data_IF_629849401737
#
_entry.id   IF_629849401737
#
_cell.length_a   1.000
_cell.length_b   1.000
_cell.length_c   1.000
_cell.angle_alpha   90.00
_cell.angle_beta   90.00
_cell.angle_gamma   90.00
#
_symmetry.space_group_name_H-M   'P 1'
#
loop_
_entity.id
_entity.type
_entity.pdbx_description
1 polymer ?
#
# COMPACT_ATOMS: atom_id res chain seq x y z
N UNK A 1 33.52 -32.55 12.93
CA UNK A 1 32.18 -32.65 13.08
C UNK A 1 31.35 -31.22 13.85
N UNK A 2 31.41 -29.98 13.55
CA UNK A 2 30.87 -29.03 12.58
C UNK A 2 29.18 -29.50 12.31
N UNK A 3 28.20 -29.47 13.01
CA UNK A 3 26.96 -29.18 12.81
C UNK A 3 26.80 -27.80 13.58
N UNK A 4 26.61 -26.55 12.98
CA UNK A 4 26.13 -25.46 12.46
C UNK A 4 24.54 -25.83 12.53
N UNK A 5 23.64 -25.39 13.72
CA UNK A 5 22.36 -25.02 12.81
C UNK A 5 22.11 -23.72 13.11
N UNK A 6 21.96 -23.63 11.33
CA UNK A 6 21.86 -22.69 10.48
C UNK A 6 20.15 -22.30 11.53
N UNK A 7 19.94 -21.48 12.12
CA UNK A 7 18.78 -21.28 12.98
C UNK A 7 18.47 -19.90 11.37
N UNK A 8 17.25 -20.07 11.26
CA UNK A 8 17.04 -19.12 10.19
C UNK A 8 16.67 -17.95 10.54
N UNK A 9 17.18 -16.53 9.93
CA UNK A 9 17.10 -15.60 10.35
C UNK A 9 15.50 -14.75 10.31
N UNK A 10 15.31 -14.68 11.71
CA UNK A 10 14.61 -13.76 12.48
C UNK A 10 13.96 -12.59 11.43
N UNK A 11 13.20 -12.61 10.60
CA UNK A 11 12.77 -11.41 10.03
C UNK A 11 11.90 -10.48 10.70
N UNK A 12 12.68 -10.43 12.08
CA UNK A 12 11.73 -9.05 13.06
C UNK A 12 11.19 -8.23 12.70
N UNK A 13 9.75 -7.66 12.25
CA UNK A 13 8.93 -6.44 11.48
C UNK A 13 8.38 -6.17 12.99
N UNK A 14 8.44 -5.17 13.21
CA UNK A 14 7.64 -4.60 14.23
C UNK A 14 6.11 -5.72 14.62
N UNK A 15 6.26 -6.22 15.49
CA UNK A 15 4.62 -6.63 15.93
C UNK A 15 3.76 -5.44 16.70
N UNK A 16 2.86 -5.17 16.64
CA UNK A 16 1.78 -4.27 17.36
C UNK A 16 0.63 -5.78 17.78
N UNK A 17 0.62 -5.38 19.17
CA UNK A 17 -0.60 -6.17 19.76
C UNK A 17 -1.78 -5.43 19.98
N UNK A 18 -3.30 -6.07 19.55
CA UNK A 18 -4.12 -5.15 19.42
C UNK A 18 -5.31 -6.13 20.82
N UNK A 19 -6.13 -5.54 21.21
CA UNK A 19 -6.72 -6.47 22.19
C UNK A 19 -8.06 -5.34 21.69
N UNK A 20 -8.69 -6.84 21.57
CA UNK A 20 -10.65 -6.54 20.92
C UNK A 20 -11.42 -6.43 22.78
N UNK A 21 -11.90 -5.74 22.69
CA UNK A 21 -12.79 -5.58 23.62
C UNK A 21 -14.49 -5.57 23.15
N UNK A 22 -15.57 -5.89 24.28
CA UNK A 22 -16.93 -5.30 24.03
C UNK A 22 -17.62 -5.59 22.76
N UNK A 23 -16.91 -6.37 22.25
CA UNK A 23 -17.46 -7.29 20.96
C UNK A 23 -18.44 -7.91 20.94
N UNK A 24 -19.63 -7.68 20.37
CA UNK A 24 -21.46 -8.11 20.51
C UNK A 24 -21.20 -9.70 20.18
N UNK A 25 -22.45 -10.26 21.35
CA UNK A 25 -22.28 -12.09 21.19
C UNK A 25 -22.75 -12.12 20.14
N UNK A 26 -23.36 -11.70 19.21
CA UNK A 26 -24.48 -12.01 17.78
C UNK A 26 -23.30 -11.46 17.00
N UNK A 27 -22.55 -10.61 16.80
CA UNK A 27 -21.27 -11.00 16.19
C UNK A 27 -19.99 -11.52 16.51
N UNK A 28 -19.31 -11.95 17.38
CA UNK A 28 -18.98 -13.32 17.69
C UNK A 28 -19.13 -14.62 17.21
N UNK A 29 -20.67 -14.66 17.34
CA UNK A 29 -21.23 -15.81 16.80
C UNK A 29 -21.03 -15.88 15.24
N UNK A 30 -21.21 -14.76 14.71
CA UNK A 30 -21.01 -14.74 12.87
C UNK A 30 -19.01 -15.60 12.70
N UNK A 31 -18.35 -14.83 13.51
CA UNK A 31 -16.81 -14.54 13.50
C UNK A 31 -16.29 -15.90 13.48
N UNK A 32 -16.74 -16.82 14.91
CA UNK A 32 -16.97 -18.29 14.89
C UNK A 32 -17.36 -19.20 13.44
N UNK A 33 -18.65 -18.81 12.92
CA UNK A 33 -18.89 -19.66 11.84
C UNK A 33 -17.98 -19.72 10.69
N UNK A 34 -17.45 -18.04 10.20
CA UNK A 34 -16.61 -17.27 9.42
C UNK A 34 -15.57 -18.56 9.61
N UNK A 35 -14.55 -18.57 10.98
CA UNK A 35 -13.35 -18.91 11.05
C UNK A 35 -14.07 -20.53 11.09
N UNK A 36 -14.65 -21.46 11.46
CA UNK A 36 -14.88 -22.68 11.62
C UNK A 36 -14.82 -22.76 10.09
N UNK A 37 -15.44 -22.03 9.35
CA UNK A 37 -16.17 -22.09 7.63
C UNK A 37 -14.49 -22.41 7.01
N UNK A 38 -13.85 -21.46 7.10
CA UNK A 38 -12.38 -20.99 6.63
C UNK A 38 -11.38 -22.73 7.32
N UNK A 39 -11.45 -23.34 8.24
CA UNK A 39 -11.45 -23.88 9.49
C UNK A 39 -9.71 -23.81 9.74
N UNK A 40 -9.74 -22.63 10.03
CA UNK A 40 -8.87 -21.30 10.99
C UNK A 40 -9.19 -21.23 12.85
N UNK A 41 -8.28 -20.82 13.40
CA UNK A 41 -8.46 -20.73 15.10
C UNK A 41 -9.04 -18.92 14.76
N UNK A 42 -10.37 -18.97 15.81
CA UNK A 42 -10.67 -17.62 15.17
C UNK A 42 -9.66 -16.46 15.68
N UNK A 43 -8.41 -16.38 16.32
CA UNK A 43 -7.12 -15.16 16.29
C UNK A 43 -6.84 -15.28 15.15
N UNK A 44 -6.21 -16.76 14.71
CA UNK A 44 -5.68 -16.52 13.21
C UNK A 44 -6.73 -16.24 12.18
N UNK A 45 -7.59 -16.13 12.02
CA UNK A 45 -8.77 -16.03 11.47
C UNK A 45 -8.70 -14.10 11.38
N UNK A 46 -9.13 -13.18 12.31
CA UNK A 46 -9.43 -12.35 12.60
C UNK A 46 -7.77 -11.52 12.41
N UNK A 47 -6.81 -12.26 12.37
CA UNK A 47 -5.32 -11.47 12.52
C UNK A 47 -5.46 -11.26 11.02
N UNK A 48 -5.19 -12.38 10.31
CA UNK A 48 -5.51 -12.50 8.59
C UNK A 48 -6.59 -11.78 8.25
N UNK A 49 -7.47 -11.48 8.48
CA UNK A 49 -8.81 -10.45 8.26
C UNK A 49 -8.65 -8.88 8.65
N UNK A 50 -7.75 -8.99 9.58
CA UNK A 50 -7.13 -7.58 9.80
C UNK A 50 -6.16 -7.06 8.93
N UNK A 51 -5.22 -8.19 8.67
CA UNK A 51 -4.01 -7.89 7.80
C UNK A 51 -4.53 -7.70 6.22
N UNK A 52 -5.75 -8.74 5.67
CA UNK A 52 -6.17 -8.01 4.38
C UNK A 52 -7.34 -7.17 4.56
N UNK A 53 -7.62 -6.33 5.24
CA UNK A 53 -8.95 -5.46 5.53
C UNK A 53 -8.04 -3.94 5.21
N UNK A 54 -6.54 -3.89 5.76
CA UNK A 54 -5.58 -2.54 5.91
C UNK A 54 -4.50 -2.89 5.32
N UNK A 55 -4.43 -3.68 4.52
CA UNK A 55 -3.11 -4.17 3.47
C UNK A 55 -3.96 -2.72 2.32
N UNK A 56 -2.66 -1.69 2.27
CA UNK A 56 -2.27 -1.05 1.25
C UNK A 56 -1.67 -1.75 0.41
N UNK A 57 -2.27 -2.11 -0.79
CA UNK A 57 -1.12 -2.55 -1.69
C UNK A 57 -0.55 -2.07 -2.21
N UNK A 58 -1.12 -0.56 -2.81
CA UNK A 58 -0.29 0.98 -3.62
C UNK A 58 0.13 1.46 -2.94
N UNK A 59 0.38 1.14 -1.21
CA UNK A 59 1.27 2.40 -0.54
C UNK A 59 2.63 1.32 -0.44
N UNK A 60 2.66 0.02 -0.07
CA UNK A 60 3.35 -1.18 -0.21
C UNK A 60 4.22 -1.26 -1.60
N UNK A 61 3.50 -1.15 -2.63
CA UNK A 61 3.92 -1.14 -3.85
C UNK A 61 4.76 -0.27 -4.23
N UNK A 62 4.39 1.09 -3.86
CA UNK A 62 5.05 2.55 -4.38
C UNK A 62 5.92 2.58 -3.41
N UNK A 63 6.48 2.01 -2.46
CA UNK A 63 7.62 2.24 -1.74
C UNK A 63 7.88 1.25 -1.96
N UNK A 64 8.31 -0.20 -2.06
CA UNK A 64 9.35 -0.67 -1.87
C UNK A 64 9.55 -1.70 -3.46
N UNK A 65 8.90 -1.05 -4.70
CA UNK A 65 8.64 -1.29 -5.75
C UNK A 65 9.93 -0.56 -6.71
N UNK A 66 11.46 -1.37 -6.86
CA UNK A 66 12.35 -0.85 -8.20
C UNK A 66 11.40 0.18 -9.43
N UNK A 67 10.78 -0.68 -9.99
CA UNK A 67 9.95 -0.04 -10.87
C UNK A 67 9.25 1.01 -10.49
N UNK A 68 8.67 2.01 -10.00
CA UNK A 68 8.32 3.05 -9.33
C UNK A 68 9.51 3.80 -9.19
N UNK A 69 10.73 3.39 -8.25
CA UNK A 69 11.81 4.60 -7.83
C UNK A 69 12.29 5.01 -9.36
N UNK A 70 12.90 4.44 -10.12
CA UNK A 70 13.05 4.12 -11.83
C UNK A 70 12.06 5.14 -12.69
N UNK A 71 10.41 5.41 -12.19
CA UNK A 71 9.80 6.07 -12.87
C UNK A 71 10.08 7.04 -12.34
N UNK A 72 10.20 7.75 -10.82
CA UNK A 72 9.99 8.89 -10.28
C UNK A 72 11.55 9.71 -10.57
N UNK A 73 12.47 9.29 -10.88
CA UNK A 73 13.66 9.45 -11.10
C UNK A 73 13.55 10.26 -12.23
N UNK A 74 12.67 9.06 -13.60
CA UNK A 74 12.60 9.62 -15.22
C UNK A 74 12.00 10.63 -14.84
N UNK A 75 11.23 10.75 -14.22
CA UNK A 75 9.64 12.20 -14.03
C UNK A 75 10.48 13.35 -13.65
N UNK A 76 11.54 13.40 -12.50
CA UNK A 76 12.45 13.95 -11.89
C UNK A 76 13.11 14.85 -12.58
N UNK A 77 13.84 13.88 -13.34
CA UNK A 77 15.00 14.42 -14.64
C UNK A 77 13.94 15.19 -15.72
N UNK A 78 12.88 14.74 -15.80
CA UNK A 78 11.92 15.55 -17.22
C UNK A 78 11.68 16.61 -17.03
N UNK A 79 11.11 17.20 -15.06
CA UNK A 79 10.75 17.92 -14.87
C UNK A 79 11.74 19.26 -14.30
N UNK A 80 12.94 18.84 -14.24
CA UNK A 80 14.02 19.45 -13.95
C UNK A 80 13.57 19.74 -12.22
N UNK A 81 13.06 18.70 -11.86
CA UNK A 81 12.91 18.74 -10.19
C UNK A 81 13.97 17.07 -9.47
N UNK A 82 13.79 17.33 -8.21
CA UNK A 82 14.47 16.59 -7.70
C UNK A 82 13.51 15.49 -6.76
N UNK A 83 13.43 14.33 -6.47
CA UNK A 83 12.52 13.23 -5.97
C UNK A 83 12.96 13.91 -4.40
N UNK A 84 11.52 13.70 -3.74
CA UNK A 84 11.78 14.33 -2.59
C UNK A 84 12.50 12.85 -1.82
N UNK A 85 13.09 13.52 -0.69
CA UNK A 85 14.05 11.98 -0.09
C UNK A 85 12.67 11.78 1.15
N UNK A 86 12.38 12.58 1.63
CA UNK A 86 10.79 12.56 2.54
C UNK A 86 9.48 12.66 1.62
N UNK A 87 8.87 11.01 1.98
CA UNK A 87 6.96 11.19 1.91
C UNK A 87 6.16 12.30 2.83
N UNK A 88 5.50 12.39 1.55
CA UNK A 88 4.32 13.15 2.73
C UNK A 88 2.88 12.15 2.44
N UNK A 89 3.10 11.85 4.17
CA UNK A 89 1.85 10.31 4.65
C UNK A 89 0.79 11.29 4.80
N UNK A 90 -0.16 10.68 4.44
CA UNK A 90 -1.05 11.78 5.17
C UNK A 90 -2.71 10.69 5.00
N UNK A 91 -3.67 10.19 6.26
CA UNK A 91 -4.79 9.66 6.38
C UNK A 91 -5.45 9.54 5.33
N UNK A 92 -5.18 11.10 4.42
CA UNK A 92 -6.28 11.21 3.27
C UNK A 92 -6.03 10.53 1.95
N UNK A 93 -4.73 9.78 1.81
CA UNK A 93 -4.01 9.47 0.92
C UNK A 93 -4.12 7.80 0.88
N UNK A 94 -4.36 7.19 2.26
CA UNK A 94 -4.39 5.89 2.76
C UNK A 94 -5.81 5.47 2.31
N UNK A 95 -6.67 6.52 2.43
CA UNK A 95 -8.30 6.36 2.60
C UNK A 95 -8.22 5.91 0.96
N UNK A 96 -8.20 7.28 -0.01
CA UNK A 96 -8.39 7.11 -1.25
C UNK A 96 -7.64 5.62 -2.05
N UNK A 97 -6.02 5.79 -1.64
CA UNK A 97 -5.44 4.23 -2.05
C UNK A 97 -7.05 3.02 -1.83
N UNK A 98 -7.20 2.58 -0.83
CA UNK A 98 -8.69 1.74 -0.23
C UNK A 98 -9.29 2.17 -1.35
N UNK A 99 -9.83 3.30 -1.83
CA UNK A 99 -11.28 3.30 -2.50
C UNK A 99 -10.47 3.14 -4.09
N UNK A 100 -9.66 3.21 -4.41
CA UNK A 100 -8.58 2.85 -5.72
C UNK A 100 -9.08 2.01 -5.84
N UNK A 101 -8.12 0.78 -4.87
CA UNK A 101 -8.13 -0.91 -5.00
C UNK A 101 -9.15 -1.07 -5.16
N UNK A 102 -10.71 -1.11 -4.34
CA UNK A 102 -11.74 -1.48 -5.18
C UNK A 102 -12.03 -0.95 -6.09
N UNK A 103 -12.29 0.11 -6.39
CA UNK A 103 -12.86 0.70 -7.85
C UNK A 103 -12.10 0.11 -8.99
N UNK A 104 -10.45 -0.23 -9.13
CA UNK A 104 -9.44 -0.86 -10.21
C UNK A 104 -9.78 -2.57 -10.14
N UNK A 105 -10.42 -2.93 -9.24
CA UNK A 105 -9.97 -4.43 -8.71
C UNK A 105 -9.12 -4.95 -8.83
N UNK A 106 -7.84 -3.57 -8.20
CA UNK A 106 -6.80 -4.26 -7.72
C UNK A 106 -6.51 -4.89 -6.22
N UNK A 107 -6.09 -6.20 -6.33
CA UNK A 107 -5.52 -6.98 -5.16
C UNK A 107 -3.83 -7.44 -5.45
N UNK A 108 -3.29 -7.31 -6.07
CA UNK A 108 -1.82 -7.88 -6.62
C UNK A 108 -0.79 -6.69 -6.90
N UNK A 109 0.49 -7.27 -6.13
CA UNK A 109 1.62 -6.12 -7.20
C UNK A 109 1.61 -6.27 -8.31
N UNK A 110 1.61 -7.58 -9.10
CA UNK A 110 1.25 -7.85 -10.60
C UNK A 110 0.57 -6.88 -11.37
N UNK A 111 -1.20 -7.21 -10.40
CA UNK A 111 -1.86 -6.02 -11.35
C UNK A 111 -1.74 -4.62 -11.26
N UNK A 112 -0.53 -3.85 -10.25
CA UNK A 112 0.05 -2.78 -9.98
C UNK A 112 1.28 -2.46 -10.74
N UNK A 113 2.30 -3.30 -11.28
CA UNK A 113 2.56 -3.37 -11.83
C UNK A 113 2.75 -3.30 -13.63
N UNK A 114 1.32 -4.21 -13.66
CA UNK A 114 0.84 -4.06 -15.03
C UNK A 114 0.08 -2.69 -15.84
N UNK A 115 -0.59 -2.28 -14.73
CA UNK A 115 -1.08 -1.16 -14.54
C UNK A 115 -0.39 0.10 -15.03
N UNK A 116 0.95 0.03 -14.00
CA UNK A 116 2.12 1.08 -13.78
C UNK A 116 2.49 1.05 -15.38
N UNK A 117 2.71 -0.28 -16.12
CA UNK A 117 3.94 -0.33 -17.27
C UNK A 117 2.97 0.00 -18.79
N UNK A 118 1.55 -0.75 -18.33
CA UNK A 118 0.41 0.14 -19.80
C UNK A 118 0.36 1.36 -19.50
N UNK A 119 0.64 2.14 -18.54
CA UNK A 119 0.44 3.51 -18.18
C UNK A 119 1.73 4.82 -18.60
N UNK A 120 2.79 4.10 -18.20
CA UNK A 120 3.96 4.64 -18.28
C UNK A 120 4.08 5.54 -19.63
N UNK A 121 3.67 5.36 -20.63
CA UNK A 121 4.12 6.30 -21.91
C UNK A 121 3.14 7.73 -21.83
N UNK A 122 1.77 7.91 -20.95
CA UNK A 122 0.97 9.06 -20.31
C UNK A 122 1.64 9.82 -19.45
N UNK A 123 3.29 9.34 -18.69
CA UNK A 123 3.46 9.95 -17.11
C UNK A 123 4.09 10.81 -17.83
N UNK A 124 4.57 11.39 -18.51
CA UNK A 124 5.22 12.86 -18.75
C UNK A 124 4.02 13.63 -18.92
N UNK A 125 3.38 13.12 -20.19
CA UNK A 125 2.29 13.93 -20.28
C UNK A 125 0.98 14.59 -19.30
N UNK A 126 0.89 13.63 -18.29
CA UNK A 126 0.37 13.54 -16.61
C UNK A 126 0.77 14.79 -15.98
N UNK A 127 2.17 14.38 -16.17
CA UNK A 127 2.76 15.34 -15.24
C UNK A 127 2.53 16.98 -15.58
N UNK A 128 2.78 16.96 -17.02
CA UNK A 128 2.32 18.45 -17.61
C UNK A 128 1.51 18.63 -17.41
N UNK A 129 0.55 18.23 -17.26
CA UNK A 129 -0.99 18.60 -17.07
C UNK A 129 -1.12 19.66 -15.23
N UNK A 130 -0.64 18.20 -14.55
CA UNK A 130 -0.75 18.67 -13.36
C UNK A 130 -0.17 19.68 -12.68
N UNK A 131 1.56 20.02 -13.42
CA UNK A 131 2.20 20.65 -13.20
C UNK A 131 2.02 22.09 -13.40
N UNK A 132 0.99 22.03 -15.00
CA UNK A 132 0.92 23.31 -15.09
C UNK A 132 -0.59 23.83 -14.75
N UNK A 133 -0.94 23.08 -13.96
CA UNK A 133 -2.22 23.92 -12.71
C UNK A 133 -1.35 24.74 -11.30
N UNK A 134 -0.24 24.14 -11.32
CA UNK A 134 0.75 24.59 -10.46
C UNK A 134 1.13 25.52 -10.51
N UNK A 135 1.84 26.32 -11.66
CA UNK A 135 2.44 27.22 -12.15
C UNK A 135 2.04 28.23 -12.19
N UNK A 136 0.42 28.46 -12.22
CA UNK A 136 -0.67 29.28 -12.45
C UNK A 136 -1.11 30.01 -10.96
N UNK A 137 -1.22 28.85 -9.92
CA UNK A 137 -1.47 29.18 -8.57
C UNK A 137 -0.11 29.70 -7.55
N UNK A 138 1.31 29.78 -8.54
CA UNK A 138 1.85 30.75 -7.90
C UNK A 138 2.10 32.22 -8.30
N UNK A 139 1.65 32.47 -9.16
CA UNK A 139 1.60 33.95 -10.30
C UNK A 139 0.71 34.73 -9.66
N UNK A 140 -0.53 34.77 -8.80
CA UNK A 140 -1.65 34.87 -8.39
C UNK A 140 -1.53 35.06 -6.79
N UNK A 141 -1.03 36.20 -5.97
CA UNK A 141 -1.27 36.47 -4.68
C UNK A 141 -0.68 38.19 -4.68
N UNK A 142 -1.72 38.72 -4.59
CA UNK A 142 -1.54 40.11 -4.69
C UNK A 142 -0.87 40.51 -3.48
#
# INVERSE_FOLDING_TARGET
>A
MSEKEHDMTNDGGESVTYTLRNIPADTDRVITDLASHARKPKATFLREFLEDSFRDVIDSFALKNPLIASLDEELASYLDAKVMEQRYQSHFITRWNQEYQKLLGISTEEELRRLVLNNTPFLQVRADQVLKGWKISRAGSP
#
